data_IF_377317005409
#
_entry.id   IF_377317005409
#
_cell.length_a   1.000
_cell.length_b   1.000
_cell.length_c   1.000
_cell.angle_alpha   90.00
_cell.angle_beta   90.00
_cell.angle_gamma   90.00
#
_symmetry.space_group_name_H-M   'P 1'
#
loop_
_entity.id
_entity.type
_entity.pdbx_description
1 polymer ?
#
# COMPACT_ATOMS: atom_id res chain seq x y z
N UNK A 1 53.99 48.04 50.63
CA UNK A 1 53.15 48.30 50.14
C UNK A 1 52.09 47.09 50.33
N UNK A 2 51.22 47.56 51.21
CA UNK A 2 50.47 46.40 52.35
C UNK A 2 49.00 46.65 51.48
N UNK A 3 48.36 45.34 50.57
CA UNK A 3 47.05 45.60 50.62
C UNK A 3 46.08 44.82 51.57
N UNK A 4 45.02 45.55 51.91
CA UNK A 4 44.07 44.85 52.68
C UNK A 4 42.79 44.24 52.40
N UNK A 5 43.12 43.05 52.78
CA UNK A 5 41.94 42.00 52.22
C UNK A 5 40.56 42.17 53.01
N UNK A 6 39.56 43.07 52.68
CA UNK A 6 38.13 43.12 53.28
C UNK A 6 37.54 41.92 52.88
N UNK A 7 36.81 41.12 54.48
CA UNK A 7 35.83 39.92 54.24
C UNK A 7 34.68 40.80 54.29
N UNK A 8 33.57 40.18 53.13
CA UNK A 8 32.21 40.55 53.62
C UNK A 8 31.89 39.17 54.27
N UNK A 9 30.67 39.18 55.01
CA UNK A 9 30.23 38.00 55.86
C UNK A 9 28.75 38.58 55.43
N UNK A 10 28.56 37.34 54.50
CA UNK A 10 26.82 37.50 54.29
C UNK A 10 26.45 36.38 55.39
N UNK A 11 24.86 37.20 56.04
CA UNK A 11 24.36 36.02 57.06
C UNK A 11 23.16 35.24 56.22
N UNK A 12 23.13 34.34 56.08
CA UNK A 12 21.69 33.74 55.59
C UNK A 12 20.95 33.43 56.37
N UNK A 13 19.76 34.17 56.48
CA UNK A 13 18.48 34.06 57.30
C UNK A 13 17.63 32.96 56.47
N UNK A 14 17.93 31.51 57.39
CA UNK A 14 17.07 30.31 57.07
C UNK A 14 15.56 31.02 56.82
N UNK A 15 14.39 30.69 56.21
CA UNK A 15 13.24 31.07 56.18
C UNK A 15 12.61 29.78 56.13
N UNK A 16 11.96 28.45 56.89
CA UNK A 16 11.78 27.12 57.09
C UNK A 16 10.20 27.42 55.60
N UNK A 17 10.71 27.03 55.30
CA UNK A 17 9.26 26.67 53.38
C UNK A 17 8.32 25.76 54.02
N UNK A 18 7.18 25.46 54.46
CA UNK A 18 6.64 24.66 54.57
C UNK A 18 5.74 24.30 53.27
N UNK A 19 6.35 22.95 52.94
CA UNK A 19 5.50 22.44 51.57
C UNK A 19 4.45 22.19 52.17
N UNK A 20 3.51 22.84 51.46
CA UNK A 20 1.95 22.13 51.20
C UNK A 20 2.37 20.98 49.82
N UNK A 21 1.88 19.39 50.43
CA UNK A 21 1.95 18.79 49.27
C UNK A 21 0.72 18.72 48.77
N UNK A 22 0.40 18.67 47.12
CA UNK A 22 -0.37 18.62 46.36
C UNK A 22 -0.17 17.28 46.28
N UNK A 23 -0.78 16.30 46.43
CA UNK A 23 -1.15 15.42 46.05
C UNK A 23 -1.95 15.21 44.53
N UNK A 24 -1.32 15.40 43.42
CA UNK A 24 -1.73 15.58 41.96
C UNK A 24 -2.00 14.00 41.92
N UNK A 25 -3.28 13.51 42.02
CA UNK A 25 -3.37 12.31 41.45
C UNK A 25 -3.52 11.93 40.26
N UNK A 26 -2.20 12.13 39.58
CA UNK A 26 -2.48 11.59 37.64
C UNK A 26 -3.22 10.77 37.42
N UNK A 27 -3.95 10.82 37.09
CA UNK A 27 -5.30 10.20 36.25
C UNK A 27 -4.39 9.64 35.16
N UNK A 28 -4.22 8.31 35.49
CA UNK A 28 -3.68 7.75 34.14
C UNK A 28 -4.79 7.44 33.43
N UNK A 29 -4.96 8.13 32.24
CA UNK A 29 -5.61 7.55 31.07
C UNK A 29 -5.27 6.70 30.72
N UNK A 30 -5.53 5.54 30.91
CA UNK A 30 -5.36 4.27 30.00
C UNK A 30 -6.03 4.41 28.26
N UNK A 31 -4.98 4.98 27.65
CA UNK A 31 -6.02 5.07 26.26
C UNK A 31 -5.52 3.57 25.84
N UNK A 32 -6.63 3.00 26.18
CA UNK A 32 -7.18 2.01 25.14
C UNK A 32 -6.66 2.18 23.38
N UNK A 33 -5.64 1.13 23.06
CA UNK A 33 -5.15 1.46 21.74
C UNK A 33 -6.24 0.85 20.86
N UNK A 34 -7.09 2.15 20.54
CA UNK A 34 -8.21 1.21 19.41
C UNK A 34 -7.20 0.62 18.37
N UNK A 35 -7.82 -1.02 18.34
CA UNK A 35 -7.47 -1.84 17.29
C UNK A 35 -7.89 -1.93 16.51
N UNK A 36 -7.63 -1.78 14.83
CA UNK A 36 -8.05 -1.86 13.82
C UNK A 36 -8.91 -3.23 13.63
N UNK A 37 -10.27 -3.40 13.20
CA UNK A 37 -10.85 -4.41 13.29
C UNK A 37 -10.85 -4.85 11.74
N UNK A 38 -10.50 -6.08 12.14
CA UNK A 38 -10.03 -7.41 10.91
C UNK A 38 -11.55 -8.49 10.25
N UNK A 39 -11.68 -8.19 9.51
CA UNK A 39 -12.40 -9.45 8.96
C UNK A 39 -12.23 -10.32 7.31
N UNK A 40 -12.44 -11.02 7.57
CA UNK A 40 -12.25 -11.96 5.88
C UNK A 40 -13.92 -12.17 5.40
N UNK A 41 -13.73 -11.74 4.17
CA UNK A 41 -15.13 -11.61 3.22
C UNK A 41 -14.40 -12.48 2.21
N UNK A 42 -15.68 -13.87 2.13
CA UNK A 42 -15.60 -14.92 1.12
C UNK A 42 -16.22 -14.10 -0.20
N UNK A 43 -15.58 -14.01 -0.99
CA UNK A 43 -15.93 -13.28 -2.49
C UNK A 43 -15.96 -14.37 -3.29
N UNK A 44 -17.13 -14.74 -4.20
CA UNK A 44 -17.26 -15.72 -5.48
C UNK A 44 -17.39 -14.15 -6.69
N UNK A 45 -15.93 -14.75 -7.42
CA UNK A 45 -16.06 -14.01 -8.68
C UNK A 45 -16.19 -14.60 -9.76
N UNK A 46 -17.18 -14.08 -10.39
CA UNK A 46 -17.79 -14.38 -11.52
C UNK A 46 -17.48 -14.74 -12.93
N UNK A 47 -16.35 -13.43 -13.07
CA UNK A 47 -15.14 -13.53 -13.85
C UNK A 47 -14.32 -14.39 -13.92
N UNK A 48 -13.46 -14.79 -12.84
CA UNK A 48 -12.53 -15.51 -12.30
C UNK A 48 -13.46 -17.22 -12.16
N UNK A 49 -14.74 -17.50 -11.70
CA UNK A 49 -15.16 -19.03 -11.93
C UNK A 49 -15.52 -19.47 -10.10
N UNK A 50 -14.54 -18.64 -9.30
CA UNK A 50 -13.82 -19.56 -8.27
C UNK A 50 -14.11 -18.16 -7.17
N UNK A 51 -14.07 -18.60 -5.86
CA UNK A 51 -14.29 -18.03 -4.59
C UNK A 51 -12.65 -17.55 -4.67
N UNK A 52 -12.47 -15.80 -4.05
CA UNK A 52 -11.01 -15.22 -4.45
C UNK A 52 -11.49 -14.31 -2.59
N UNK A 53 -11.13 -15.02 -1.84
CA UNK A 53 -11.22 -14.08 -0.25
C UNK A 53 -11.12 -13.16 -0.42
N UNK A 54 -10.93 -12.13 0.39
CA UNK A 54 -9.90 -10.83 0.98
C UNK A 54 -10.15 -10.64 1.74
N UNK A 55 -9.10 -10.12 2.70
CA UNK A 55 -9.15 -9.60 4.15
C UNK A 55 -9.46 -7.80 4.03
N UNK A 56 -10.19 -7.66 5.28
CA UNK A 56 -10.06 -6.10 5.40
C UNK A 56 -9.85 -5.42 7.06
N UNK A 57 -8.92 -4.46 6.82
CA UNK A 57 -8.13 -3.60 8.26
C UNK A 57 -9.16 -2.39 8.32
N UNK A 58 -10.04 -2.39 9.05
CA UNK A 58 -11.33 -1.14 8.96
C UNK A 58 -9.94 -0.27 10.35
N UNK A 59 -10.43 0.57 9.84
CA UNK A 59 -9.87 1.61 10.52
C UNK A 59 -10.46 2.22 12.62
N UNK A 60 -9.87 2.92 13.14
CA UNK A 60 -10.84 2.50 14.65
C UNK A 60 -11.81 3.16 14.83
N UNK A 61 -12.40 4.34 13.67
CA UNK A 61 -13.23 5.11 14.17
C UNK A 61 -14.50 4.97 13.12
N UNK A 62 -13.98 3.58 12.23
CA UNK A 62 -14.80 3.33 11.23
C UNK A 62 -16.49 3.04 11.61
N UNK A 63 -17.09 1.89 12.89
CA UNK A 63 -18.01 2.18 12.98
C UNK A 63 -18.78 3.08 13.66
N UNK A 64 -18.29 4.51 13.84
CA UNK A 64 -18.71 5.39 14.83
C UNK A 64 -19.16 6.21 13.18
N UNK A 65 -18.25 6.36 12.14
CA UNK A 65 -18.09 6.92 11.33
C UNK A 65 -19.30 6.71 10.10
N UNK A 66 -19.32 4.75 10.25
CA UNK A 66 -20.20 4.35 9.10
C UNK A 66 -21.53 4.92 9.73
N UNK A 67 -22.07 4.45 11.07
CA UNK A 67 -23.23 4.87 11.44
C UNK A 67 -24.02 6.34 11.50
N UNK A 68 -22.87 7.52 11.03
CA UNK A 68 -23.40 9.00 10.61
C UNK A 68 -23.41 9.00 9.04
N UNK A 69 -22.96 7.78 8.23
CA UNK A 69 -22.59 7.79 6.83
C UNK A 69 -21.44 8.65 5.96
N UNK A 70 -20.35 8.39 7.28
CA UNK A 70 -19.55 8.68 6.67
C UNK A 70 -18.52 7.54 5.65
N UNK A 71 -18.17 7.89 4.45
CA UNK A 71 -17.36 7.63 3.47
C UNK A 71 -15.59 7.09 3.73
N UNK A 72 -14.84 6.16 3.46
CA UNK A 72 -13.97 5.89 3.41
C UNK A 72 -12.83 5.74 2.25
N UNK A 73 -11.38 6.10 2.32
CA UNK A 73 -10.84 5.77 1.38
C UNK A 73 -10.24 4.69 1.36
N UNK A 74 -9.65 3.99 0.73
CA UNK A 74 -8.81 2.49 0.32
C UNK A 74 -7.87 2.61 0.09
N UNK A 75 -6.86 1.57 0.88
CA UNK A 75 -5.54 1.08 0.10
C UNK A 75 -6.02 -0.02 -0.31
N UNK A 76 -5.80 -0.77 -1.45
CA UNK A 76 -5.51 -2.41 -2.06
C UNK A 76 -4.13 -2.67 -1.73
N UNK A 77 -3.64 -3.42 -1.14
CA UNK A 77 -2.65 -3.95 -0.71
C UNK A 77 -2.29 -5.28 -1.27
N UNK A 78 -1.59 -5.68 -2.07
CA UNK A 78 -1.40 -6.74 -3.07
C UNK A 78 -0.30 -7.55 -2.52
N UNK A 79 -0.55 -9.32 -2.37
CA UNK A 79 0.47 -10.15 -2.12
C UNK A 79 1.29 -10.18 -2.98
N UNK A 80 2.54 -11.20 -2.65
CA UNK A 80 3.68 -11.55 -3.78
C UNK A 80 3.19 -13.04 -4.14
N UNK A 81 3.89 -13.16 -4.93
CA UNK A 81 3.63 -15.09 -5.86
C UNK A 81 4.18 -15.81 -4.47
N UNK A 82 3.45 -17.17 -4.99
CA UNK A 82 3.26 -18.02 -3.19
C UNK A 82 2.60 -17.64 -1.87
N UNK A 83 2.06 -16.12 -2.46
CA UNK A 83 1.49 -15.84 -1.03
C UNK A 83 0.12 -15.64 -1.18
N UNK A 84 -0.79 -14.72 -0.22
CA UNK A 84 -2.32 -15.28 -0.08
C UNK A 84 -2.91 -13.85 0.50
N UNK A 85 -4.15 -13.40 0.13
CA UNK A 85 -5.23 -12.69 0.65
C UNK A 85 -4.51 -12.77 2.72
N UNK A 86 -4.11 -13.75 2.90
CA UNK A 86 -3.99 -13.56 4.86
C UNK A 86 -2.69 -13.19 4.99
N UNK A 87 -1.99 -12.92 3.92
CA UNK A 87 -0.09 -13.12 4.39
C UNK A 87 -0.06 -11.03 4.74
N UNK A 88 -0.48 -10.50 4.56
CA UNK A 88 -0.02 -9.39 5.31
C UNK A 88 -0.64 -9.00 6.75
N UNK A 89 -1.33 -9.36 7.19
CA UNK A 89 -2.06 -9.60 8.62
C UNK A 89 -1.31 -11.30 9.27
N UNK A 90 -1.10 -12.20 8.64
CA UNK A 90 -0.17 -13.25 9.17
C UNK A 90 1.37 -13.25 9.36
N UNK A 91 2.12 -12.08 8.53
CA UNK A 91 3.43 -11.82 8.29
C UNK A 91 3.92 -10.23 8.91
N UNK A 92 2.96 -9.78 9.15
CA UNK A 92 3.59 -8.56 9.36
C UNK A 92 2.81 -8.12 10.58
N UNK A 93 2.89 -6.87 10.82
CA UNK A 93 2.27 -6.26 11.79
C UNK A 93 1.02 -5.13 11.45
N UNK A 94 0.62 -5.19 10.12
CA UNK A 94 -0.17 -4.71 9.36
C UNK A 94 -1.33 -4.18 10.28
N UNK A 95 -2.54 -4.59 11.14
CA UNK A 95 -3.23 -4.74 11.97
C UNK A 95 -2.93 -2.95 12.63
N UNK A 96 -2.00 -3.34 13.40
CA UNK A 96 -1.20 -2.69 14.80
C UNK A 96 -0.65 -1.38 13.72
N UNK A 97 0.03 -1.22 12.56
CA UNK A 97 0.71 -0.02 11.88
C UNK A 97 -0.46 0.98 11.25
N UNK A 98 -1.73 -0.22 10.68
CA UNK A 98 -2.92 0.50 10.78
C UNK A 98 -4.12 1.18 11.47
N UNK A 99 -3.94 0.94 12.83
CA UNK A 99 -4.54 1.72 14.00
C UNK A 99 -4.06 3.45 14.13
N UNK A 100 -3.40 3.33 12.90
CA UNK A 100 -3.23 5.00 12.91
C UNK A 100 -3.98 6.09 11.77
N UNK A 101 -4.38 4.99 11.33
CA UNK A 101 -5.04 5.44 9.95
C UNK A 101 -6.41 5.66 9.56
N UNK A 102 -6.89 6.49 8.64
CA UNK A 102 -8.71 6.66 8.53
C UNK A 102 -8.70 6.61 7.46
N UNK A 103 -8.71 5.16 6.99
CA UNK A 103 -8.67 4.67 5.69
C UNK A 103 -9.08 3.03 5.52
N UNK A 104 -9.42 2.13 5.06
CA UNK A 104 -9.76 0.53 4.64
C UNK A 104 -8.86 0.35 4.31
N UNK A 105 -8.26 -1.06 4.46
CA UNK A 105 -7.08 -1.58 3.71
C UNK A 105 -8.34 -3.24 3.29
N UNK A 106 -7.63 -2.95 2.41
CA UNK A 106 -8.37 -4.10 1.50
C UNK A 106 -6.88 -5.13 1.15
N UNK A 107 -6.44 -6.60 1.27
CA UNK A 107 -5.72 -7.45 1.22
C UNK A 107 -6.32 -8.78 0.17
N UNK A 108 -6.65 -8.57 -1.01
CA UNK A 108 -7.32 -9.69 -1.86
C UNK A 108 -6.54 -10.54 -2.45
N UNK A 109 -7.10 -11.83 -2.99
CA UNK A 109 -6.17 -12.77 -3.56
C UNK A 109 -6.15 -12.33 -4.46
N UNK A 110 -4.87 -12.93 -5.01
CA UNK A 110 -4.49 -12.88 -6.36
C UNK A 110 -3.79 -14.19 -6.68
N UNK A 111 -3.91 -15.24 -6.07
CA UNK A 111 -2.98 -16.69 -6.59
C UNK A 111 -1.76 -16.41 -7.08
N UNK A 112 -1.14 -17.06 -7.91
CA UNK A 112 -0.20 -16.70 -8.64
C UNK A 112 0.01 -16.02 -9.82
N UNK A 113 -1.43 -15.65 -10.35
CA UNK A 113 -2.04 -14.99 -11.21
C UNK A 113 -1.30 -13.83 -12.07
N UNK A 114 -0.18 -12.97 -11.30
CA UNK A 114 0.78 -11.83 -11.70
C UNK A 114 -0.63 -10.48 -11.76
N UNK A 115 -1.50 -10.29 -11.02
CA UNK A 115 -2.85 -9.57 -11.20
C UNK A 115 -2.52 -9.50 -13.03
N UNK A 116 -2.68 -10.39 -13.63
CA UNK A 116 -3.19 -10.38 -15.34
C UNK A 116 -4.36 -11.19 -15.91
N UNK A 117 -4.87 -10.95 -17.05
CA UNK A 117 -5.38 -11.62 -17.26
C UNK A 117 -4.88 -12.48 -17.96
N UNK A 118 -5.03 -14.15 -18.10
CA UNK A 118 -3.88 -15.08 -18.77
C UNK A 118 -4.67 -15.30 -19.95
N UNK A 119 -3.97 -15.11 -20.95
CA UNK A 119 -4.21 -16.02 -22.42
C UNK A 119 -4.36 -17.33 -22.69
N UNK A 120 -3.96 -18.38 -21.48
CA UNK A 120 -4.19 -19.85 -21.36
C UNK A 120 -4.81 -20.10 -20.45
N UNK A 121 -5.19 -19.63 -19.77
CA UNK A 121 -6.26 -20.09 -18.36
C UNK A 121 -7.65 -18.95 -18.53
N UNK A 122 -8.50 -19.10 -18.88
CA UNK A 122 -9.97 -18.43 -19.05
C UNK A 122 -10.30 -17.45 -18.07
N UNK A 123 -10.04 -18.67 -16.84
CA UNK A 123 -10.42 -18.28 -15.80
C UNK A 123 -9.63 -17.27 -14.93
N UNK A 124 -9.02 -17.13 -15.18
CA UNK A 124 -7.86 -16.46 -14.70
C UNK A 124 -7.88 -14.93 -15.31
N UNK A 125 -8.76 -14.16 -14.15
CA UNK A 125 -9.24 -12.52 -14.94
C UNK A 125 -8.64 -11.76 -13.77
N UNK A 126 -7.65 -12.19 -13.23
CA UNK A 126 -6.42 -11.40 -11.78
C UNK A 126 -6.92 -9.87 -12.02
N UNK A 127 -6.52 -9.36 -13.17
CA UNK A 127 -6.63 -7.78 -13.69
C UNK A 127 -8.13 -7.17 -13.59
N UNK A 128 -9.08 -8.20 -14.54
CA UNK A 128 -10.62 -7.38 -14.56
C UNK A 128 -11.40 -8.20 -13.26
N UNK A 129 -10.94 -9.14 -12.65
CA UNK A 129 -11.35 -9.37 -11.39
C UNK A 129 -11.29 -8.22 -10.25
N UNK A 130 -10.19 -7.65 -9.74
CA UNK A 130 -9.89 -6.80 -8.57
C UNK A 130 -10.69 -5.21 -10.09
N UNK A 131 -10.66 -4.96 -10.95
CA UNK A 131 -10.88 -3.41 -11.06
C UNK A 131 -12.60 -3.83 -11.41
N UNK A 132 -13.09 -4.91 -12.02
CA UNK A 132 -14.64 -4.48 -11.99
C UNK A 132 -15.73 -5.49 -10.94
N UNK A 133 -14.77 -6.11 -10.45
CA UNK A 133 -15.41 -6.76 -9.64
C UNK A 133 -15.23 -6.57 -8.29
N UNK A 134 -14.00 -6.33 -7.75
CA UNK A 134 -13.40 -6.69 -5.90
C UNK A 134 -13.84 -4.75 -5.94
N UNK A 135 -13.42 -3.89 -6.70
CA UNK A 135 -13.24 -2.29 -6.12
C UNK A 135 -14.93 -2.07 -5.63
N UNK A 136 -15.96 -1.97 -6.87
CA UNK A 136 -17.18 -2.37 -6.64
C UNK A 136 -18.01 -3.06 -5.33
N UNK A 137 -17.25 -3.81 -5.15
CA UNK A 137 -17.81 -4.92 -3.98
C UNK A 137 -17.61 -4.22 -2.47
N UNK A 138 -16.09 -3.92 -3.14
CA UNK A 138 -15.75 -3.15 -1.31
C UNK A 138 -16.86 -1.80 -1.40
N UNK A 139 -16.66 -1.37 -2.51
CA UNK A 139 -17.34 0.16 -2.44
C UNK A 139 -19.20 -0.04 -1.87
N UNK A 140 -19.54 -0.98 -2.22
CA UNK A 140 -20.91 -1.37 -1.41
C UNK A 140 -21.02 -1.69 -0.45
N UNK A 141 -20.46 -2.81 -0.02
CA UNK A 141 -20.10 -3.20 1.43
C UNK A 141 -19.26 -2.60 2.69
N UNK A 142 -18.44 -1.99 2.69
CA UNK A 142 -17.74 -0.86 2.92
C UNK A 142 -17.15 0.96 3.38
N UNK A 143 -18.46 1.17 2.46
CA UNK A 143 -18.72 2.75 2.01
C UNK A 143 -17.26 3.16 2.08
N UNK A 144 -16.83 2.83 1.16
CA UNK A 144 -15.76 3.47 0.49
C UNK A 144 -16.04 4.63 -0.34
N UNK A 145 -14.99 5.16 -0.71
CA UNK A 145 -15.09 6.28 -1.40
C UNK A 145 -15.04 5.93 -2.90
N UNK A 146 -16.04 6.10 -3.70
CA UNK A 146 -16.14 6.15 -5.68
C UNK A 146 -15.45 6.36 -5.98
N UNK A 147 -14.72 7.91 -5.71
CA UNK A 147 -13.81 8.55 -6.59
C UNK A 147 -12.72 8.06 -6.47
N UNK A 148 -11.58 8.66 -7.42
CA UNK A 148 -10.12 8.25 -7.82
C UNK A 148 -9.39 8.95 -6.71
N UNK A 149 -9.47 9.77 -5.83
CA UNK A 149 -9.17 10.56 -4.73
C UNK A 149 -9.20 9.53 -3.40
N UNK A 150 -10.14 8.92 -3.50
CA UNK A 150 -10.44 7.81 -2.33
C UNK A 150 -9.54 6.32 -2.58
N UNK A 151 -8.99 6.06 -3.47
CA UNK A 151 -7.82 4.96 -3.80
C UNK A 151 -6.64 5.02 -3.81
N UNK A 152 -6.42 4.00 -3.27
CA UNK A 152 -4.50 3.54 -3.44
C UNK A 152 -4.33 2.36 -3.58
N UNK A 153 -3.17 2.61 -4.18
CA UNK A 153 -2.91 0.34 -4.62
C UNK A 153 -1.30 0.27 -4.09
N UNK A 154 -0.87 -0.54 -3.57
CA UNK A 154 0.47 -1.20 -3.17
C UNK A 154 0.43 -2.28 -3.43
N UNK A 155 2.00 -3.19 -3.31
CA UNK A 155 1.94 -4.47 -3.17
C UNK A 155 3.34 -5.07 -2.37
N UNK A 156 3.70 -5.56 -2.64
CA UNK A 156 4.98 -6.39 -2.54
C UNK A 156 5.47 -7.43 -4.04
N UNK A 157 6.53 -7.47 -4.17
CA UNK A 157 7.29 -8.18 -5.44
C UNK A 157 6.15 -8.62 -6.37
N UNK A 158 5.53 -9.48 -6.62
CA UNK A 158 4.44 -9.63 -7.82
C UNK A 158 3.51 -9.10 -7.63
N UNK A 159 2.82 -8.52 -6.07
CA UNK A 159 2.05 -7.52 -5.86
C UNK A 159 2.57 -5.87 -6.50
N UNK A 160 3.77 -5.87 -6.10
CA UNK A 160 4.38 -4.65 -6.41
C UNK A 160 4.48 -4.55 -7.87
N UNK A 161 4.45 -5.25 -8.63
CA UNK A 161 4.73 -5.52 -10.28
C UNK A 161 2.72 -4.84 -10.72
N UNK A 162 1.89 -5.65 -10.03
CA UNK A 162 0.75 -5.33 -9.95
C UNK A 162 0.36 -4.10 -9.36
N UNK A 163 0.71 -3.44 -8.69
CA UNK A 163 0.29 -2.00 -8.28
C UNK A 163 0.84 -0.79 -9.16
N UNK A 164 2.23 -1.45 -9.49
CA UNK A 164 2.52 -0.77 -10.98
C UNK A 164 1.77 -0.32 -12.09
N UNK A 165 1.37 -1.85 -12.51
CA UNK A 165 0.24 -1.84 -13.68
C UNK A 165 -0.78 -1.13 -13.38
N UNK A 166 -1.50 -1.36 -12.51
CA UNK A 166 -3.10 -0.50 -12.26
C UNK A 166 -2.61 0.63 -12.12
N UNK A 167 -1.75 1.47 -11.67
CA UNK A 167 -1.55 2.11 -11.72
C UNK A 167 -1.09 3.08 -12.83
N UNK A 168 -0.34 2.32 -13.80
CA UNK A 168 0.04 2.98 -15.23
C UNK A 168 -1.32 2.77 -16.24
N UNK A 169 -1.67 1.32 -16.52
CA UNK A 169 -3.01 0.97 -17.01
C UNK A 169 -4.31 1.58 -16.73
N UNK A 170 -4.56 1.85 -15.60
CA UNK A 170 -5.99 2.38 -14.77
C UNK A 170 -5.69 3.70 -13.98
N UNK A 171 -5.06 4.70 -14.62
CA UNK A 171 -4.80 6.11 -13.74
C UNK A 171 -5.26 6.80 -13.93
N UNK A 172 -7.00 6.93 -13.60
CA UNK A 172 -8.05 7.47 -13.50
C UNK A 172 -8.97 6.66 -12.04
N UNK A 173 -8.15 5.64 -11.82
CA UNK A 173 -8.49 5.12 -10.50
C UNK A 173 -8.21 5.20 -9.34
N UNK A 174 -6.80 5.45 -9.38
CA UNK A 174 -5.51 5.57 -8.36
C UNK A 174 -5.30 6.70 -7.91
N UNK A 175 -4.97 7.58 -6.98
CA UNK A 175 -4.08 8.67 -6.42
C UNK A 175 -2.72 8.36 -5.85
N UNK A 176 -2.29 6.84 -5.78
CA UNK A 176 -0.90 6.26 -5.29
C UNK A 176 -0.64 4.71 -5.89
N UNK A 177 0.31 4.45 -6.52
CA UNK A 177 0.92 3.39 -6.66
C UNK A 177 2.09 3.24 -5.81
N UNK A 178 2.37 2.02 -5.12
CA UNK A 178 3.42 1.93 -4.26
C UNK A 178 3.73 0.55 -4.80
N UNK A 179 5.09 0.39 -4.61
CA UNK A 179 6.20 -0.90 -5.57
C UNK A 179 7.18 -1.17 -4.21
N UNK A 180 6.68 -2.34 -3.17
CA UNK A 180 7.73 -2.79 -2.43
C UNK A 180 8.68 -4.34 -3.10
N UNK A 181 9.88 -4.30 -3.00
CA UNK A 181 10.76 -4.81 -3.71
C UNK A 181 10.28 -5.56 -5.29
N UNK A 182 9.58 -4.38 -5.62
CA UNK A 182 8.48 -5.00 -7.37
C UNK A 182 9.46 -6.10 -7.93
N UNK A 183 8.52 -7.29 -8.25
CA UNK A 183 9.37 -8.05 -9.32
C UNK A 183 9.04 -7.47 -10.76
N UNK A 184 9.39 -6.58 -10.96
CA UNK A 184 8.68 -5.76 -11.87
C UNK A 184 9.03 -5.80 -13.96
N UNK A 185 10.01 -7.00 -14.21
CA UNK A 185 10.05 -7.39 -15.29
C UNK A 185 9.63 -8.81 -15.62
N UNK A 186 8.02 -9.68 -15.08
CA UNK A 186 7.93 -10.76 -15.39
C UNK A 186 7.63 -10.83 -16.74
N UNK A 187 7.01 -10.02 -17.56
CA UNK A 187 6.69 -10.25 -19.13
C UNK A 187 8.02 -10.86 -20.42
N UNK A 188 9.65 -9.78 -19.70
CA UNK A 188 10.22 -10.77 -20.28
C UNK A 188 11.07 -11.75 -19.58
N UNK A 189 10.80 -12.28 -18.63
CA UNK A 189 10.84 -13.57 -17.85
C UNK A 189 11.38 -14.92 -18.89
N UNK A 190 11.77 -15.21 -19.90
CA UNK A 190 11.80 -16.48 -20.55
C UNK A 190 11.78 -18.13 -19.93
N UNK A 191 10.63 -18.30 -19.64
CA UNK A 191 10.48 -19.76 -18.88
C UNK A 191 11.26 -21.18 -19.21
N UNK A 192 11.97 -20.98 -20.63
CA UNK A 192 12.33 -21.94 -20.74
C UNK A 192 14.09 -21.40 -20.56
N UNK A 193 14.44 -20.22 -20.29
CA UNK A 193 15.93 -19.75 -20.08
C UNK A 193 16.28 -20.60 -18.37
N UNK A 194 17.83 -20.88 -18.77
CA UNK A 194 18.46 -21.28 -17.51
C UNK A 194 18.31 -20.56 -16.52
N UNK A 195 18.43 -19.00 -16.55
CA UNK A 195 18.65 -18.30 -15.46
C UNK A 195 16.69 -18.10 -15.11
N UNK A 196 16.34 -19.14 -15.41
CA UNK A 196 14.45 -18.47 -14.59
C UNK A 196 14.52 -19.29 -13.51
N UNK A 197 14.04 -19.48 -12.61
CA UNK A 197 14.05 -20.31 -11.25
C UNK A 197 12.58 -21.09 -11.63
N UNK A 198 12.67 -22.54 -11.73
CA UNK A 198 12.08 -23.46 -11.77
C UNK A 198 10.71 -23.24 -11.05
N UNK A 199 10.53 -22.57 -9.86
CA UNK A 199 9.48 -22.75 -9.01
C UNK A 199 8.85 -21.61 -9.75
N UNK A 200 9.47 -20.60 -10.44
CA UNK A 200 8.58 -18.95 -11.05
C UNK A 200 7.82 -19.97 -12.46
N UNK A 201 8.41 -20.57 -13.59
CA UNK A 201 7.99 -20.88 -14.22
C UNK A 201 6.64 -21.04 -15.11
N UNK A 202 6.03 -22.10 -13.91
CA UNK A 202 4.51 -22.37 -14.18
C UNK A 202 3.96 -20.96 -14.12
N UNK A 203 4.07 -20.09 -13.15
CA UNK A 203 2.87 -18.99 -13.04
C UNK A 203 3.41 -17.98 -13.98
N UNK A 204 4.52 -17.75 -14.71
CA UNK A 204 5.00 -17.47 -15.82
C UNK A 204 3.98 -17.36 -17.15
N UNK A 205 4.54 -19.22 -17.76
CA UNK A 205 3.56 -19.24 -18.51
C UNK A 205 1.62 -18.94 -18.97
N UNK A 206 1.63 -19.69 -17.19
CA UNK A 206 -0.18 -19.56 -16.68
C UNK A 206 -0.41 -18.15 -16.93
N UNK A 207 0.36 -16.77 -16.35
CA UNK A 207 -0.06 -15.33 -16.82
C UNK A 207 0.10 -14.91 -18.16
N UNK A 208 0.98 -15.34 -19.04
CA UNK A 208 1.68 -14.52 -20.22
C UNK A 208 2.02 -15.24 -21.01
N UNK A 209 1.45 -16.72 -21.09
CA UNK A 209 1.79 -17.38 -22.37
C UNK A 209 3.07 -17.91 -22.57
N UNK A 210 3.43 -17.69 -24.49
CA UNK A 210 4.60 -18.05 -25.23
C UNK A 210 5.31 -16.67 -25.05
N UNK A 211 6.68 -16.32 -25.50
CA UNK A 211 7.51 -15.37 -25.86
C UNK A 211 6.77 -14.66 -26.29
N UNK A 212 6.24 -15.08 -27.45
CA UNK A 212 5.44 -13.96 -28.96
C UNK A 212 3.86 -13.93 -28.58
N UNK A 213 3.80 -14.36 -27.14
CA UNK A 213 1.91 -13.93 -26.95
C UNK A 213 1.97 -12.59 -26.51
N UNK A 214 0.54 -11.79 -27.56
CA UNK A 214 0.71 -10.16 -26.81
C UNK A 214 0.40 -9.84 -25.74
N UNK A 215 -0.33 -10.79 -24.53
CA UNK A 215 -0.53 -10.70 -23.37
C UNK A 215 0.90 -9.83 -22.94
N UNK A 216 2.05 -10.24 -23.26
CA UNK A 216 3.20 -10.11 -22.63
C UNK A 216 3.59 -8.79 -22.61
N UNK A 217 3.76 -7.77 -24.04
CA UNK A 217 4.18 -6.58 -24.08
C UNK A 217 2.92 -5.61 -24.00
N UNK A 218 1.17 -6.12 -23.64
CA UNK A 218 0.54 -5.70 -23.17
C UNK A 218 -0.01 -5.33 -21.72
N UNK A 219 1.04 -5.83 -20.72
CA UNK A 219 1.90 -5.78 -19.86
C UNK A 219 3.16 -5.63 -18.88
N UNK A 220 3.77 -5.01 -19.90
CA UNK A 220 5.12 -4.91 -19.85
C UNK A 220 5.28 -3.35 -19.19
N UNK A 221 5.26 -3.31 -18.19
CA UNK A 221 5.25 -2.11 -17.36
C UNK A 221 6.50 -1.17 -17.57
N UNK A 222 7.73 -1.23 -18.34
CA UNK A 222 8.77 -0.29 -18.72
C UNK A 222 8.21 -0.33 -19.80
N UNK A 223 7.79 -1.23 -21.29
CA UNK A 223 7.14 -0.36 -22.66
C UNK A 223 6.01 0.21 -22.25
N UNK A 224 5.24 0.40 -21.45
CA UNK A 224 4.35 1.06 -21.29
C UNK A 224 4.75 2.18 -20.91
N UNK A 225 5.69 2.45 -19.65
CA UNK A 225 6.46 4.08 -19.42
C UNK A 225 7.31 4.29 -20.83
N UNK A 226 8.04 3.60 -21.47
CA UNK A 226 8.87 4.06 -22.52
C UNK A 226 7.70 4.58 -23.29
N UNK A 227 6.77 4.10 -23.83
CA UNK A 227 5.77 4.77 -24.73
C UNK A 227 4.75 5.45 -24.33
N UNK A 228 4.63 5.75 -22.98
CA UNK A 228 3.35 6.84 -22.41
C UNK A 228 3.97 8.26 -23.17
N UNK A 229 2.71 8.75 -23.51
CA UNK A 229 2.84 10.03 -23.94
C UNK A 229 2.63 11.59 -22.91
N UNK A 230 3.72 12.60 -22.79
CA UNK A 230 3.80 13.10 -22.07
C UNK A 230 2.36 14.11 -21.27
N UNK A 231 1.56 13.75 -22.50
CA UNK A 231 -0.05 14.42 -21.77
C UNK A 231 -0.37 13.65 -20.80
N UNK A 232 -0.08 12.40 -20.78
CA UNK A 232 -0.52 11.80 -19.65
C UNK A 232 0.19 11.61 -18.18
N UNK A 233 1.13 12.15 -18.26
CA UNK A 233 2.08 12.28 -16.77
C UNK A 233 0.94 12.82 -15.87
N UNK A 234 0.34 13.70 -16.02
CA UNK A 234 -0.37 14.50 -15.28
C UNK A 234 -1.61 13.79 -15.00
N UNK A 235 -1.83 12.66 -15.07
CA UNK A 235 -2.96 11.76 -14.73
C UNK A 235 -2.34 10.93 -14.02
N UNK A 236 -1.74 10.41 -14.07
CA UNK A 236 -0.70 9.48 -13.11
C UNK A 236 -1.06 9.40 -11.98
N UNK A 237 -1.28 8.35 -10.96
CA UNK A 237 -0.59 8.29 -9.29
C UNK A 237 -0.01 8.55 -9.57
N UNK A 238 0.49 9.26 -7.95
CA UNK A 238 2.07 9.39 -7.46
C UNK A 238 2.55 7.55 -7.64
N UNK A 239 3.84 7.56 -8.03
CA UNK A 239 4.85 6.41 -8.02
C UNK A 239 5.53 6.40 -7.23
N UNK A 240 5.55 5.59 -6.22
CA UNK A 240 6.29 5.07 -4.93
C UNK A 240 6.92 4.05 -5.35
N UNK A 241 8.59 3.35 -5.01
CA UNK A 241 9.21 2.67 -5.27
C UNK A 241 10.29 2.18 -4.01
N UNK A 242 10.43 1.41 -3.96
CA UNK A 242 11.49 0.99 -3.00
C UNK A 242 11.72 -0.65 -2.95
N UNK A 243 13.17 -0.79 -2.56
CA UNK A 243 13.59 -1.95 -2.70
C UNK A 243 14.89 -2.16 -1.64
N UNK A 244 14.69 -3.38 -1.18
CA UNK A 244 16.04 -3.59 -0.35
C UNK A 244 17.27 -3.85 -1.16
N UNK A 245 18.70 -3.29 -0.51
CA UNK A 245 20.03 -3.36 -1.13
C UNK A 245 20.18 -4.57 -1.67
N UNK A 246 19.78 -5.51 -0.59
CA UNK A 246 20.69 -7.04 -0.22
C UNK A 246 19.40 -7.58 -1.36
N UNK A 247 18.55 -7.23 -1.82
CA UNK A 247 17.18 -7.93 -2.67
C UNK A 247 18.16 -8.11 -3.99
N UNK A 248 17.27 -9.52 -4.48
CA UNK A 248 17.85 -9.88 -5.58
C UNK A 248 16.94 -9.28 -7.13
N UNK A 249 16.27 -8.54 -6.48
CA UNK A 249 15.11 -7.87 -7.30
C UNK A 249 15.63 -6.35 -7.44
N UNK A 250 16.91 -6.12 -6.78
CA UNK A 250 17.12 -4.58 -6.94
C UNK A 250 17.76 -3.53 -7.82
N UNK A 251 17.86 -4.83 -8.86
CA UNK A 251 18.80 -4.27 -10.17
C UNK A 251 17.26 -3.71 -11.03
N UNK A 252 16.26 -4.39 -11.17
CA UNK A 252 15.00 -4.41 -11.76
C UNK A 252 14.11 -2.88 -11.25
N UNK A 253 14.51 -2.65 -10.46
CA UNK A 253 14.10 -1.53 -9.55
C UNK A 253 14.58 -0.32 -9.67
N UNK A 254 16.04 -0.36 -9.59
CA UNK A 254 16.78 0.72 -10.12
C UNK A 254 16.50 1.08 -11.16
N UNK A 255 16.35 0.22 -12.58
CA UNK A 255 16.03 0.56 -13.97
C UNK A 255 14.44 1.05 -14.51
N UNK A 256 13.45 0.63 -13.66
CA UNK A 256 12.25 1.29 -13.13
C UNK A 256 12.25 2.54 -13.09
N UNK A 257 13.64 3.09 -11.99
CA UNK A 257 13.72 4.44 -11.55
C UNK A 257 14.14 5.40 -12.39
N UNK A 258 15.29 5.07 -12.89
CA UNK A 258 16.04 5.54 -13.87
C UNK A 258 14.97 5.58 -15.16
N UNK A 259 14.49 4.61 -15.91
CA UNK A 259 13.34 5.08 -16.56
C UNK A 259 12.38 5.97 -16.48
N UNK A 260 11.49 5.75 -15.15
CA UNK A 260 10.56 7.44 -14.64
C UNK A 260 11.29 8.37 -14.36
N UNK A 261 12.54 8.76 -13.90
CA UNK A 261 13.42 9.74 -14.15
C UNK A 261 14.32 10.15 -15.91
N UNK A 262 14.44 9.20 -16.52
CA UNK A 262 14.80 9.76 -17.85
C UNK A 262 13.29 10.32 -18.58
N UNK A 263 12.10 9.57 -18.60
CA UNK A 263 10.66 10.28 -18.86
C UNK A 263 10.17 11.43 -18.18
N UNK A 264 11.21 12.06 -17.00
CA UNK A 264 10.34 13.24 -16.27
C UNK A 264 8.91 12.78 -15.63
N UNK A 265 8.85 11.20 -15.42
CA UNK A 265 7.67 11.16 -14.73
C UNK A 265 7.77 11.33 -13.05
N UNK A 266 6.82 12.36 -12.03
CA UNK A 266 7.20 12.52 -10.81
C UNK A 266 7.00 10.54 -9.86
N UNK A 267 7.86 10.72 -9.11
CA UNK A 267 8.61 9.44 -8.56
C UNK A 267 8.94 9.93 -7.49
N UNK A 268 9.17 8.61 -6.48
CA UNK A 268 10.09 8.28 -5.57
C UNK A 268 10.44 7.21 -5.21
N UNK A 269 11.99 7.14 -5.18
CA UNK A 269 12.57 5.79 -5.06
C UNK A 269 13.88 5.66 -3.68
N UNK A 270 13.43 4.51 -2.99
CA UNK A 270 14.33 4.71 -1.94
C UNK A 270 14.86 2.78 -2.17
N UNK A 271 16.27 3.17 -1.67
CA UNK A 271 17.09 1.80 -1.65
C UNK A 271 17.45 1.51 -0.05
N UNK A 272 16.97 0.90 0.82
CA UNK A 272 17.07 0.28 2.07
C UNK A 272 17.68 -0.91 2.53
N UNK A 273 18.46 -0.91 3.57
CA UNK A 273 19.12 -2.06 4.43
C UNK A 273 18.04 -3.34 4.29
N UNK A 274 18.02 -4.24 3.76
CA UNK A 274 17.05 -5.61 3.32
C UNK A 274 17.16 -6.62 2.63
N UNK A 275 16.57 -7.18 2.54
CA UNK A 275 15.74 -8.55 1.71
C UNK A 275 14.98 -8.51 1.24
N UNK A 276 14.38 -9.83 0.72
CA UNK A 276 13.56 -10.06 -0.01
C UNK A 276 12.38 -10.82 0.98
N UNK A 277 11.83 -9.60 1.98
CA UNK A 277 11.82 -10.85 3.33
C UNK A 277 10.76 -10.06 3.95
N UNK A 278 9.53 -10.57 4.60
CA UNK A 278 9.03 -9.73 5.42
C UNK A 278 9.18 -8.89 6.29
N UNK A 279 10.94 -9.23 7.61
CA UNK A 279 11.15 -8.17 7.97
C UNK A 279 11.35 -7.26 7.42
N UNK A 280 11.54 -6.97 6.24
CA UNK A 280 11.99 -5.73 5.13
C UNK A 280 10.15 -5.30 4.98
N UNK A 281 9.31 -5.72 4.46
CA UNK A 281 8.10 -5.37 4.03
C UNK A 281 6.99 -5.08 5.03
N UNK A 282 7.11 -5.85 6.74
CA UNK A 282 6.78 -5.58 7.53
C UNK A 282 7.36 -4.03 7.64
N UNK A 283 8.41 -3.65 8.35
CA UNK A 283 8.97 -2.15 7.93
C UNK A 283 8.55 -0.78 6.80
N UNK A 284 8.52 -1.47 5.72
CA UNK A 284 8.67 -0.83 4.92
C UNK A 284 6.71 -0.65 4.61
N UNK A 285 6.13 -1.34 4.66
CA UNK A 285 4.15 -0.95 4.54
C UNK A 285 3.88 0.36 5.44
N UNK A 286 4.61 0.55 6.59
CA UNK A 286 4.35 1.75 7.35
C UNK A 286 4.95 2.96 6.56
N UNK A 287 5.71 3.21 5.76
CA UNK A 287 5.93 4.35 4.34
C UNK A 287 4.61 4.28 3.88
N UNK A 288 4.21 2.84 3.06
CA UNK A 288 3.13 2.91 1.85
C UNK A 288 1.95 3.46 2.88
N UNK A 289 1.80 3.23 4.26
CA UNK A 289 0.11 3.49 5.02
C UNK A 289 0.72 5.04 5.20
N UNK A 290 1.96 5.66 5.54
CA UNK A 290 2.07 7.04 5.77
C UNK A 290 1.65 7.72 4.47
N UNK A 291 2.25 7.29 3.20
CA UNK A 291 1.95 8.10 1.73
C UNK A 291 0.41 7.69 1.70
N UNK A 292 0.11 6.65 1.77
CA UNK A 292 -1.33 6.88 1.58
C UNK A 292 -2.01 7.76 2.12
N UNK A 293 -2.64 8.04 3.21
CA UNK A 293 -2.67 9.32 4.05
C UNK A 293 -2.68 10.61 3.97
N UNK A 294 -1.46 10.86 3.05
CA UNK A 294 -1.11 11.92 2.25
C UNK A 294 -1.59 12.02 1.09
N UNK A 295 -1.85 11.24 0.32
CA UNK A 295 -2.19 11.14 -1.30
C UNK A 295 -3.83 10.78 -1.44
N UNK A 296 -4.68 9.90 -0.22
CA UNK A 296 -6.09 9.70 -0.51
C UNK A 296 -7.00 10.76 0.99
N UNK A 297 -7.89 11.52 -0.15
CA UNK A 297 -8.79 12.36 0.35
C UNK A 297 -8.99 11.53 2.21
N UNK A 298 -9.60 12.70 2.73
CA UNK A 298 -10.05 11.94 4.15
C UNK A 298 -11.61 11.84 3.93
N UNK A 299 -11.95 11.10 4.98
CA UNK A 299 -13.14 10.04 5.45
C UNK A 299 -14.29 11.57 5.08
N UNK A 300 -14.80 11.26 4.63
CA UNK A 300 -16.49 12.08 4.29
C UNK A 300 -17.69 11.95 4.18
N UNK A 301 -18.37 12.64 4.06
CA UNK A 301 -19.90 12.23 4.71
C UNK A 301 -20.04 11.89 2.93
N UNK A 302 -20.99 10.62 2.73
CA UNK A 302 -21.76 10.96 1.69
C UNK A 302 -22.20 12.00 1.06
N UNK A 303 -21.95 12.35 0.10
CA UNK A 303 -23.29 13.20 -0.53
C UNK A 303 -24.26 13.04 -0.54
N UNK A 304 -25.76 13.91 0.04
CA UNK A 304 -26.79 13.62 -0.20
C UNK A 304 -27.38 13.36 -1.18
N UNK A 305 -28.04 12.30 -1.63
CA UNK A 305 -28.74 12.26 -3.13
C UNK A 305 -29.31 13.91 -3.82
N UNK A 306 -28.92 14.08 -4.70
CA UNK A 306 -29.41 15.36 -5.17
C UNK A 306 -30.94 15.01 -5.40
N UNK A 307 -31.82 14.95 -4.77
CA UNK A 307 -33.16 15.01 -5.08
C UNK A 307 -33.32 15.57 -6.61
N UNK A 308 -33.85 14.78 -7.89
CA UNK A 308 -33.82 15.53 -8.87
C UNK A 308 -35.39 15.43 -8.86
N UNK A 309 -35.89 16.86 -8.76
CA UNK A 309 -37.53 16.98 -8.62
C UNK A 309 -37.73 17.25 -10.45
N UNK A 310 -38.43 15.87 -10.28
CA UNK A 310 -39.32 15.79 -11.58
C UNK A 310 -40.57 17.03 -12.11
#
# INVERSE_FOLDING_TARGET
>A
MKHARTFFIFLFLLVPFTAFGQSSAAVQVKSESASSKTETVQFESKLAGMKLPYNVVLPPDYAQGAAHGTRYPVLYLLHGLTGHYSDWLAKSKLAEHAARHHFIIITPEGNNGWYTDSPVAPTDKYETYIIQELIPDVQRRFRAIEAREGRAVAGLSMGGYGALKFGLKHPQMFTLAASLSGALGPTAWDPDAPQTPAWVKPSIVRAYGKMDDPVRPANDIFKIVRELSAERFASLPFIYLDCGTEDFLIESNRQMAALLTERKIPHEYRQLPGKHDWPYWDRQVQEVLRLSAGKLSAPQMAKAASATSK
#
